data_IF_055910343727
#
_entry.id   IF_055910343727
#
_cell.length_a   1.000
_cell.length_b   1.000
_cell.length_c   1.000
_cell.angle_alpha   90.00
_cell.angle_beta   90.00
_cell.angle_gamma   90.00
#
_symmetry.space_group_name_H-M   'P 1'
#
loop_
_entity.id
_entity.type
_entity.pdbx_description
1 polymer ?
#
# COMPACT_ATOMS: atom_id res chain seq x y z
N UNK A 1 -18.39 -2.24 -37.76
CA UNK A 1 -17.88 -1.29 -36.80
C UNK A 1 -18.45 -2.31 -35.78
N UNK A 2 -18.05 -3.37 -34.94
CA UNK A 2 -18.42 -3.67 -33.72
C UNK A 2 -17.53 -5.05 -32.91
N UNK A 3 -16.38 -4.86 -33.78
CA UNK A 3 -15.44 -6.18 -32.98
C UNK A 3 -14.75 -5.51 -31.53
N UNK A 4 -14.75 -4.20 -31.23
CA UNK A 4 -14.62 -3.27 -30.07
C UNK A 4 -15.93 -4.14 -28.79
N UNK A 5 -17.16 -4.44 -29.17
CA UNK A 5 -17.78 -5.30 -27.97
C UNK A 5 -17.59 -6.75 -27.41
N UNK A 6 -16.51 -7.59 -28.31
CA UNK A 6 -16.16 -8.45 -27.10
C UNK A 6 -14.73 -8.12 -26.49
N UNK A 7 -14.04 -7.14 -26.79
CA UNK A 7 -12.83 -7.01 -25.76
C UNK A 7 -13.40 -7.05 -23.88
N UNK A 8 -14.62 -6.15 -23.64
CA UNK A 8 -14.89 -6.63 -22.18
C UNK A 8 -15.34 -7.46 -21.87
N UNK A 9 -15.57 -8.71 -22.12
CA UNK A 9 -15.43 -10.20 -21.94
C UNK A 9 -13.83 -10.46 -21.54
N UNK A 10 -12.83 -9.91 -21.23
CA UNK A 10 -11.15 -10.63 -21.15
C UNK A 10 -10.40 -9.80 -20.86
N UNK A 11 -10.71 -9.80 -19.21
CA UNK A 11 -9.71 -10.10 -18.50
C UNK A 11 -10.55 -9.48 -16.74
N UNK A 12 -10.57 -10.58 -16.11
CA UNK A 12 -10.27 -10.50 -14.40
C UNK A 12 -9.05 -9.58 -13.98
N UNK A 13 -9.66 -8.75 -13.29
CA UNK A 13 -9.20 -7.34 -12.64
C UNK A 13 -7.70 -8.16 -12.15
N UNK A 14 -6.93 -8.60 -12.27
CA UNK A 14 -5.88 -9.60 -11.63
C UNK A 14 -5.01 -8.11 -10.63
N UNK A 15 -5.30 -7.55 -9.98
CA UNK A 15 -4.54 -6.89 -9.63
C UNK A 15 -4.25 -7.59 -7.80
N UNK A 16 -2.90 -7.51 -8.01
CA UNK A 16 -2.05 -8.07 -6.73
C UNK A 16 -2.29 -7.14 -5.44
N UNK A 17 -3.35 -7.83 -4.14
CA UNK A 17 -3.05 -6.77 -3.50
C UNK A 17 -2.34 -7.33 -2.40
N UNK A 18 -1.45 -7.16 -1.69
CA UNK A 18 -0.40 -7.21 -0.47
C UNK A 18 -0.81 -8.59 0.34
N UNK A 19 -0.44 -9.52 0.91
CA UNK A 19 -0.60 -10.64 1.45
C UNK A 19 -0.51 -10.34 2.83
N UNK A 20 -1.52 -10.24 3.74
CA UNK A 20 -1.54 -10.07 4.93
C UNK A 20 -1.57 -10.85 5.86
N UNK A 21 -0.49 -11.29 7.09
CA UNK A 21 -1.05 -11.79 8.18
C UNK A 21 -2.36 -11.41 9.16
N UNK A 22 -2.84 -10.37 9.26
CA UNK A 22 -3.56 -10.11 10.30
C UNK A 22 -5.05 -10.51 9.78
N UNK A 23 -5.75 -11.16 10.69
CA UNK A 23 -6.93 -11.48 10.17
C UNK A 23 -7.87 -10.69 9.60
N UNK A 24 -7.79 -8.98 9.86
CA UNK A 24 -8.52 -8.25 9.50
C UNK A 24 -8.19 -8.00 8.29
N UNK A 25 -7.14 -7.84 7.71
CA UNK A 25 -6.51 -7.46 6.23
C UNK A 25 -6.91 -8.33 5.90
N UNK A 26 -6.48 -9.96 5.81
CA UNK A 26 -7.31 -10.80 4.95
C UNK A 26 -8.59 -11.17 4.63
N UNK A 27 -9.12 -10.90 5.75
CA UNK A 27 -11.05 -10.77 5.23
C UNK A 27 -11.47 -9.38 4.23
N UNK A 28 -10.75 -8.28 4.81
CA UNK A 28 -10.82 -7.76 3.62
C UNK A 28 -9.86 -7.40 2.24
N UNK A 29 -9.25 -8.05 2.13
CA UNK A 29 -8.78 -8.68 0.78
C UNK A 29 -9.20 -9.83 0.23
N UNK A 30 -10.22 -10.34 0.76
CA UNK A 30 -10.99 -11.39 0.10
C UNK A 30 -12.16 -10.70 -0.22
N UNK A 31 -12.95 -10.15 0.35
CA UNK A 31 -14.09 -8.96 0.34
C UNK A 31 -13.55 -8.47 -1.21
N UNK A 32 -12.56 -7.35 -1.24
CA UNK A 32 -11.86 -6.74 -2.49
C UNK A 32 -12.05 -7.77 -3.59
N UNK A 33 -11.10 -9.30 -3.66
CA UNK A 33 -10.91 -10.01 -4.86
C UNK A 33 -12.56 -10.62 -5.08
N UNK A 34 -13.07 -10.81 -4.31
CA UNK A 34 -14.65 -11.02 -4.38
C UNK A 34 -15.51 -9.83 -5.48
N UNK A 35 -15.27 -8.74 -4.95
CA UNK A 35 -15.86 -8.07 -5.68
C UNK A 35 -15.46 -7.60 -7.04
N UNK A 36 -13.92 -7.23 -7.10
CA UNK A 36 -13.36 -7.60 -8.53
C UNK A 36 -13.83 -8.70 -9.42
N UNK A 37 -13.76 -10.26 -8.68
CA UNK A 37 -14.36 -10.95 -10.05
C UNK A 37 -15.26 -11.23 -10.23
N UNK A 38 -16.33 -10.71 -10.01
CA UNK A 38 -18.04 -9.45 -10.26
C UNK A 38 -17.63 -8.36 -10.95
N UNK A 39 -16.03 -8.06 -11.71
CA UNK A 39 -16.16 -6.91 -12.26
C UNK A 39 -17.41 -5.56 -11.13
N UNK A 40 -17.64 -5.32 -10.06
CA UNK A 40 -18.17 -4.68 -9.24
C UNK A 40 -17.08 -3.56 -8.53
N UNK A 41 -16.23 -2.34 -9.04
CA UNK A 41 -15.15 -1.65 -8.20
C UNK A 41 -16.08 -1.15 -7.54
N UNK A 42 -16.99 -0.31 -7.61
CA UNK A 42 -18.04 0.72 -6.65
C UNK A 42 -18.02 0.14 -5.28
N UNK A 43 -18.31 -1.31 -5.76
CA UNK A 43 -18.34 -2.08 -4.09
C UNK A 43 -16.94 -2.15 -3.50
N UNK A 44 -16.04 -2.18 -4.16
CA UNK A 44 -14.35 -2.34 -3.28
C UNK A 44 -13.85 -0.88 -2.62
N UNK A 45 -14.70 0.42 -3.10
CA UNK A 45 -14.06 1.51 -2.49
C UNK A 45 -13.87 1.27 -1.13
N UNK A 46 -14.98 1.38 -0.48
CA UNK A 46 -14.66 1.37 0.89
C UNK A 46 -14.27 0.48 1.95
N UNK A 47 -13.74 -1.02 1.29
CA UNK A 47 -13.32 -2.08 2.08
C UNK A 47 -11.54 -1.95 1.32
N UNK A 48 -11.27 -1.48 0.58
CA UNK A 48 -10.03 -0.75 -0.40
C UNK A 48 -9.01 0.14 0.62
N UNK A 49 -10.42 1.01 1.15
CA UNK A 49 -9.90 2.17 2.07
C UNK A 49 -9.20 2.04 3.09
N UNK A 50 -10.58 1.31 3.72
CA UNK A 50 -10.20 0.38 5.40
C UNK A 50 -9.70 -0.58 5.16
N UNK A 51 -8.91 -1.34 4.07
CA UNK A 51 -7.44 -2.55 3.91
C UNK A 51 -6.22 -1.07 4.03
N UNK A 52 -6.22 -0.08 2.84
CA UNK A 52 -5.27 0.73 3.16
C UNK A 52 -4.72 1.50 4.14
N UNK A 53 -5.70 1.92 4.95
CA UNK A 53 -5.70 2.41 6.46
C UNK A 53 -4.75 1.74 7.14
N UNK A 54 -5.61 0.42 7.27
CA UNK A 54 -4.57 -0.92 8.61
C UNK A 54 -3.42 -1.05 7.92
N UNK A 55 -3.34 -1.42 6.76
CA UNK A 55 -1.79 -1.32 6.08
C UNK A 55 -1.14 -0.52 6.37
N UNK A 56 -1.38 0.41 5.94
CA UNK A 56 -0.41 1.61 6.18
C UNK A 56 0.13 2.03 7.62
N UNK A 57 -1.20 1.82 8.15
CA UNK A 57 -0.59 1.90 9.86
C UNK A 57 0.52 0.88 10.49
N UNK A 58 0.38 -0.16 9.87
CA UNK A 58 0.84 -1.31 10.29
C UNK A 58 2.39 -1.09 10.06
N UNK A 59 2.46 -0.77 8.85
CA UNK A 59 3.82 -0.46 8.10
C UNK A 59 4.58 0.83 8.82
N UNK A 60 3.71 2.25 9.14
CA UNK A 60 4.38 3.27 9.85
C UNK A 60 4.60 2.66 11.36
N UNK A 61 3.84 1.53 11.80
CA UNK A 61 3.60 1.29 13.40
C UNK A 61 5.44 0.64 13.24
N UNK A 62 5.74 -0.58 12.14
CA UNK A 62 6.82 -1.37 12.61
C UNK A 62 7.95 -0.37 12.32
N UNK A 63 7.78 0.82 11.74
CA UNK A 63 8.99 1.89 11.68
C UNK A 63 9.16 2.73 12.87
N UNK A 64 7.91 2.90 13.95
CA UNK A 64 8.15 3.13 14.98
C UNK A 64 7.62 4.82 14.93
N UNK A 65 7.10 4.76 14.00
CA UNK A 65 6.14 6.18 13.34
C UNK A 65 5.12 6.00 14.15
N UNK A 66 4.52 7.10 14.41
CA UNK A 66 3.64 7.38 15.48
C UNK A 66 1.71 7.58 14.44
N UNK A 67 1.01 7.13 14.77
CA UNK A 67 -0.54 6.65 13.55
C UNK A 67 -1.62 7.31 14.66
N UNK A 68 -1.00 8.10 15.20
CA UNK A 68 -2.36 8.98 16.24
C UNK A 68 -2.15 10.73 16.02
N UNK A 69 -3.03 11.53 16.12
CA UNK A 69 -2.78 12.70 16.86
C UNK A 69 -2.57 12.93 18.28
N UNK A 70 -2.44 13.74 18.47
CA UNK A 70 -2.40 14.50 19.84
C UNK A 70 -3.59 14.52 20.69
N UNK A 71 -4.70 13.82 20.03
CA UNK A 71 -6.27 13.42 20.69
C UNK A 71 -6.27 11.91 20.77
N UNK A 72 -4.86 10.85 20.47
CA UNK A 72 -5.30 9.59 20.25
C UNK A 72 -5.98 9.01 18.77
N UNK A 73 -6.59 9.99 18.04
CA UNK A 73 -7.59 9.69 16.76
C UNK A 73 -6.70 8.87 15.82
N UNK A 74 -6.83 8.49 15.23
CA UNK A 74 -6.00 7.61 13.87
C UNK A 74 -5.86 8.67 13.10
N UNK A 75 -4.54 8.66 12.74
CA UNK A 75 -4.35 9.47 11.58
C UNK A 75 -4.97 8.98 9.55
N UNK A 76 -5.31 9.62 9.14
CA UNK A 76 -5.73 9.54 7.55
C UNK A 76 -4.79 9.04 7.08
N UNK A 77 -5.20 8.76 5.66
CA UNK A 77 -4.19 7.72 4.85
C UNK A 77 -2.98 8.94 4.13
N UNK A 78 -3.77 9.58 3.63
CA UNK A 78 -2.65 10.76 2.89
C UNK A 78 -1.91 11.16 3.95
N UNK A 79 -1.76 11.69 5.67
CA UNK A 79 -0.90 11.51 5.92
C UNK A 79 0.18 10.63 6.72
N UNK A 80 -0.45 9.35 6.50
CA UNK A 80 0.31 8.01 6.62
C UNK A 80 1.35 7.89 5.79
N UNK A 81 0.92 8.41 4.82
CA UNK A 81 1.77 8.31 3.36
C UNK A 81 2.64 9.37 3.63
N UNK A 82 2.62 10.22 3.86
CA UNK A 82 2.99 11.95 4.01
C UNK A 82 4.41 11.24 5.46
N UNK A 83 4.09 10.67 6.07
CA UNK A 83 5.01 10.16 7.00
C UNK A 83 5.76 9.37 6.55
N UNK A 84 5.40 8.02 6.07
CA UNK A 84 6.21 6.94 5.55
C UNK A 84 7.61 8.06 4.23
N UNK A 85 6.39 8.63 3.52
CA UNK A 85 7.63 9.34 2.67
C UNK A 85 8.82 9.85 3.46
N UNK A 86 8.85 10.66 4.01
CA UNK A 86 9.82 11.49 5.22
C UNK A 86 11.00 10.27 5.83
N UNK A 87 10.16 9.08 6.14
CA UNK A 87 10.75 7.70 6.58
C UNK A 87 11.39 7.34 5.76
N UNK A 88 11.35 7.27 4.25
CA UNK A 88 12.31 6.57 3.14
C UNK A 88 13.31 7.97 3.11
N UNK A 89 12.87 9.12 2.64
CA UNK A 89 13.67 9.88 2.56
C UNK A 89 15.04 9.77 3.62
N UNK A 90 14.68 9.83 4.75
CA UNK A 90 15.49 9.97 5.52
C UNK A 90 16.54 8.14 5.87
N UNK A 91 15.72 7.35 5.00
CA UNK A 91 16.37 6.23 5.57
C UNK A 91 16.43 5.52 3.80
N UNK A 92 17.11 6.14 3.33
CA UNK A 92 17.30 5.71 1.79
C UNK A 92 17.84 4.23 1.83
N UNK A 93 17.08 3.25 0.84
CA UNK A 93 17.80 2.11 0.84
C UNK A 93 17.35 1.44 -0.47
N UNK A 94 17.00 2.77 -1.31
CA UNK A 94 16.95 2.46 -3.03
C UNK A 94 18.35 3.34 -3.63
N UNK A 95 18.29 3.23 -5.04
CA UNK A 95 19.07 3.48 -5.72
C UNK A 95 19.17 4.68 -6.43
N UNK A 96 17.68 5.77 -5.98
CA UNK A 96 17.14 6.91 -6.87
C UNK A 96 16.33 7.58 -5.80
N UNK A 97 15.86 8.56 -5.71
CA UNK A 97 14.59 9.63 -5.05
C UNK A 97 13.36 8.96 -5.49
N UNK A 98 12.90 8.07 -6.92
CA UNK A 98 11.77 7.97 -6.96
C UNK A 98 11.16 7.91 -6.28
N UNK A 99 11.61 6.30 -5.16
CA UNK A 99 10.39 5.94 -4.61
C UNK A 99 9.58 7.28 -3.57
N UNK A 100 10.15 8.09 -2.93
CA UNK A 100 9.92 9.12 -1.83
C UNK A 100 9.16 10.49 -3.39
N UNK A 101 9.28 10.31 -4.25
CA UNK A 101 8.59 11.07 -5.55
C UNK A 101 7.54 9.82 -5.90
N UNK A 102 7.25 9.17 -6.09
CA UNK A 102 5.98 8.34 -6.34
C UNK A 102 5.22 8.29 -5.23
N UNK A 103 5.38 8.38 -4.13
CA UNK A 103 4.76 8.39 -2.37
C UNK A 103 4.15 9.89 -2.83
N UNK A 104 4.91 10.79 -2.99
CA UNK A 104 4.92 12.46 -2.52
C UNK A 104 3.55 12.56 -3.70
N UNK A 105 3.50 11.74 -4.92
CA UNK A 105 2.65 12.49 -6.27
C UNK A 105 1.00 11.31 -5.75
N UNK A 106 1.46 10.80 -4.95
CA UNK A 106 -0.37 9.73 -4.47
C UNK A 106 -0.73 10.45 -3.39
N UNK A 107 -0.23 11.47 -2.90
CA UNK A 107 -0.67 11.92 -1.23
C UNK A 107 -2.03 12.22 -1.30
N UNK A 108 -2.35 13.74 -2.69
CA UNK A 108 -3.12 13.81 -3.22
C UNK A 108 -4.16 12.71 -3.38
N UNK A 109 -3.95 11.74 -3.98
CA UNK A 109 -5.20 10.66 -4.29
C UNK A 109 -5.58 9.74 -3.04
N UNK A 110 -4.54 9.59 -2.35
CA UNK A 110 -5.29 9.27 -1.11
C UNK A 110 -6.24 10.22 -0.23
N UNK A 111 -5.70 11.51 -0.31
CA UNK A 111 -7.08 12.53 0.14
C UNK A 111 -8.06 12.68 -0.48
N UNK A 112 -8.40 12.37 -2.04
CA UNK A 112 -8.90 12.19 -2.72
C UNK A 112 -10.19 11.17 -2.39
N UNK A 113 -9.37 10.08 -2.30
CA UNK A 113 -9.86 8.47 -1.93
C UNK A 113 -10.84 8.77 -0.82
N UNK A 114 -10.25 9.41 0.59
CA UNK A 114 -10.85 9.69 0.84
C UNK A 114 -12.11 10.04 1.36
N UNK A 115 -12.48 11.07 0.42
CA UNK A 115 -13.41 11.84 0.33
C UNK A 115 -14.48 10.96 -0.55
N UNK A 116 -14.16 10.37 -1.85
CA UNK A 116 -14.69 9.49 -2.31
C UNK A 116 -15.37 8.03 -1.72
N UNK A 117 -14.62 7.92 -0.78
CA UNK A 117 -14.82 6.82 0.00
C UNK A 117 -16.60 7.45 0.58
N UNK A 118 -15.97 8.59 1.57
CA UNK A 118 -16.98 9.18 2.52
C UNK A 118 -18.49 9.92 2.01
N UNK A 119 -17.84 10.27 0.46
CA UNK A 119 -19.40 10.97 -0.50
C UNK A 119 -20.25 9.98 -1.22
N UNK A 120 -18.94 9.44 -2.42
CA UNK A 120 -19.52 8.87 -3.08
C UNK A 120 -19.22 7.07 -3.00
N UNK A 121 -19.20 6.85 -2.40
CA UNK A 121 -19.59 5.03 -2.32
C UNK A 121 -20.53 4.98 -1.06
N UNK A 122 -20.40 3.00 -1.50
CA UNK A 122 -21.53 2.40 -0.13
C UNK A 122 -21.38 2.54 1.55
N UNK A 123 -20.14 3.07 1.47
CA UNK A 123 -20.13 3.57 3.16
C UNK A 123 -21.00 4.14 3.59
N UNK A 124 -22.15 5.43 3.18
CA UNK A 124 -23.27 6.02 3.41
C UNK A 124 -23.90 5.53 2.36
N UNK A 125 -25.14 6.38 2.45
CA UNK A 125 -26.41 6.74 1.64
C UNK A 125 -25.97 7.77 0.67
N UNK A 126 -25.31 7.25 0.09
CA UNK A 126 -24.29 8.34 -1.08
C UNK A 126 -24.75 7.96 -2.53
N UNK A 127 -24.78 8.77 -3.28
CA UNK A 127 -24.98 8.80 -4.83
C UNK A 127 -23.55 8.24 -5.08
N UNK A 128 -23.66 6.92 -5.68
CA UNK A 128 -22.16 6.21 -6.20
C UNK A 128 -21.33 6.75 -7.41
N UNK A 129 -20.07 6.55 -7.32
CA UNK A 129 -19.02 6.85 -8.11
C UNK A 129 -19.85 5.79 -9.85
N UNK A 130 -19.16 6.54 -10.77
CA UNK A 130 -19.59 5.90 -12.00
C UNK A 130 -18.59 4.49 -12.30
N UNK A 131 -18.94 3.40 -12.88
CA UNK A 131 -18.32 2.20 -12.69
C UNK A 131 -16.74 2.67 -13.44
N UNK A 132 -16.72 3.46 -14.48
CA UNK A 132 -15.30 3.86 -15.56
C UNK A 132 -14.78 4.31 -14.07
N UNK A 133 -14.94 5.46 -13.35
CA UNK A 133 -13.73 6.37 -12.40
C UNK A 133 -13.86 5.47 -11.55
N UNK A 134 -14.49 4.34 -10.86
CA UNK A 134 -14.82 3.47 -9.40
C UNK A 134 -13.29 2.50 -9.89
N UNK A 135 -13.64 2.19 -11.04
CA UNK A 135 -12.36 0.78 -11.92
C UNK A 135 -11.02 1.56 -11.59
N UNK A 136 -10.93 2.95 -11.95
CA UNK A 136 -9.57 3.70 -12.36
C UNK A 136 -9.10 4.17 -10.88
N UNK A 137 -9.57 4.93 -10.04
CA UNK A 137 -9.76 4.98 -8.53
C UNK A 137 -9.36 3.42 -7.37
N UNK A 138 -9.75 2.75 -8.17
CA UNK A 138 -9.30 1.03 -7.53
C UNK A 138 -8.13 0.94 -7.81
N UNK A 139 -7.53 0.11 -9.00
CA UNK A 139 -6.49 0.23 -9.95
C UNK A 139 -5.98 1.31 -9.51
N UNK A 140 -5.54 2.30 -9.18
CA UNK A 140 -4.87 3.35 -8.81
C UNK A 140 -4.04 3.27 -7.53
N UNK A 141 -5.00 3.22 -6.62
CA UNK A 141 -5.01 2.53 -5.13
C UNK A 141 -4.06 1.53 -4.39
N UNK A 142 -4.55 0.46 -5.57
CA UNK A 142 -3.80 -1.46 -5.40
C UNK A 142 -2.33 -1.30 -6.05
N UNK A 143 -2.48 -0.24 -6.97
CA UNK A 143 -1.26 0.00 -7.32
C UNK A 143 -0.25 0.30 -6.54
N UNK A 144 -0.28 1.92 -6.12
CA UNK A 144 0.15 2.21 -5.33
C UNK A 144 0.44 1.62 -3.61
N UNK A 145 -0.73 0.90 -3.00
CA UNK A 145 -0.60 0.21 -2.23
C UNK A 145 0.76 -1.25 -1.96
N UNK A 146 0.45 -1.75 -3.33
CA UNK A 146 1.47 -2.91 -3.67
C UNK A 146 2.52 -2.53 -3.99
N UNK A 147 2.89 -0.95 -4.44
CA UNK A 147 4.28 -0.56 -4.51
C UNK A 147 5.09 -0.35 -3.24
N UNK A 148 4.23 0.19 -2.37
CA UNK A 148 4.79 0.17 -0.71
C UNK A 148 5.05 -1.02 -0.59
N UNK A 149 3.88 -2.25 -0.60
CA UNK A 149 4.52 -3.76 0.19
C UNK A 149 5.73 -4.00 -0.53
N UNK A 150 5.63 -3.83 -1.94
CA UNK A 150 6.82 -4.33 -2.38
C UNK A 150 8.63 -3.47 -2.10
N UNK A 151 8.21 -2.20 -1.49
CA UNK A 151 9.33 -1.62 -0.94
C UNK A 151 9.59 -1.87 0.43
N UNK A 152 8.40 -2.04 1.12
CA UNK A 152 8.65 -2.84 2.11
C UNK A 152 9.61 -4.11 2.13
N UNK A 153 8.96 -4.71 1.70
CA UNK A 153 9.63 -6.37 1.21
C UNK A 153 10.86 -6.87 0.80
N UNK A 154 11.30 -5.25 0.13
CA UNK A 154 12.87 -5.52 -0.49
C UNK A 154 13.88 -4.57 0.46
N UNK A 155 13.25 -3.78 0.98
CA UNK A 155 14.56 -3.41 2.56
C UNK A 155 14.43 -4.41 3.49
N UNK A 156 13.19 -5.67 3.83
CA UNK A 156 13.24 -7.08 4.58
C UNK A 156 14.42 -7.69 4.63
N UNK A 157 14.25 -7.81 2.94
CA UNK A 157 15.37 -8.64 2.18
C UNK A 157 16.73 -8.23 2.78
N UNK A 158 16.67 -6.99 2.29
CA UNK A 158 18.36 -6.37 2.05
C UNK A 158 18.82 -6.02 3.57
N UNK A 159 18.31 -5.81 4.98
CA UNK A 159 18.81 -5.89 6.07
C UNK A 159 18.70 -7.58 6.24
N UNK A 160 18.67 -8.65 6.10
CA UNK A 160 18.79 -9.36 6.10
C UNK A 160 20.34 -10.23 5.96
N UNK A 161 20.64 -9.44 5.20
CA UNK A 161 22.38 -9.22 5.39
C UNK A 161 23.07 -9.35 6.27
N UNK A 162 23.74 -10.88 5.94
CA UNK A 162 24.93 -11.23 7.91
C UNK A 162 25.38 -10.10 8.32
N UNK A 163 25.54 -9.90 9.36
CA UNK A 163 26.16 -8.90 10.22
C UNK A 163 27.76 -9.59 10.05
N UNK A 164 28.87 -9.29 9.74
CA UNK A 164 30.19 -9.76 9.64
C UNK A 164 30.23 -10.27 10.72
N UNK A 165 30.70 -10.93 11.01
CA UNK A 165 31.51 -11.95 12.38
C UNK A 165 32.55 -10.93 12.67
N UNK A 166 32.44 -10.68 13.95
CA UNK A 166 34.04 -10.04 14.34
C UNK A 166 34.85 -11.18 14.16
N UNK A 167 35.72 -11.08 13.49
CA UNK A 167 37.04 -11.75 13.34
C UNK A 167 37.90 -11.60 14.60
N UNK A 168 37.67 -12.11 15.74
CA UNK A 168 38.59 -11.41 16.47
C UNK A 168 40.07 -12.96 16.70
N UNK A 169 41.46 -12.19 16.59
CA UNK A 169 41.97 -12.53 16.47
C UNK A 169 43.24 -13.96 17.38
N UNK A 170 43.64 -14.72 16.23
CA UNK A 170 44.97 -15.14 16.69
C UNK A 170 45.98 -15.14 16.13
N UNK A 171 46.56 -14.19 17.20
CA UNK A 171 48.21 -13.91 16.15
C UNK A 171 48.84 -15.56 16.81
N UNK A 172 49.32 -15.96 15.91
CA UNK A 172 49.79 -17.00 15.28
C UNK A 172 51.81 -16.58 15.28
N UNK A 173 52.62 -17.09 16.50
CA UNK A 173 54.07 -16.64 16.59
C UNK A 173 54.79 -17.52 14.96
N UNK A 174 55.62 -16.56 14.42
CA UNK A 174 56.71 -17.44 13.59
C UNK A 174 58.27 -17.34 14.03
N UNK A 175 58.03 -18.91 14.35
CA UNK A 175 59.63 -19.40 14.69
C UNK A 175 60.31 -19.11 13.20
N UNK A 176 61.78 -18.40 13.71
CA UNK A 176 62.96 -18.16 12.78
C UNK A 176 63.39 -19.01 11.95
#
# INVERSE_FOLDING_TARGET
>A
MRIVASRLLGNAIKLDIPVQREETLKTLQEDINNALSRNQPTLVLDRLHTFSTKFLRQICSEHGITVVDNKGINLPLHSLAGMLKKHYEQNPVFDSDFVPLAIQNNIALFDRFNAIRNNQSYAHDNVVLGNMEAEFVVRTMINTISFIDAIERYRKSNSAAPALEDIDTGNDDLPF
#
